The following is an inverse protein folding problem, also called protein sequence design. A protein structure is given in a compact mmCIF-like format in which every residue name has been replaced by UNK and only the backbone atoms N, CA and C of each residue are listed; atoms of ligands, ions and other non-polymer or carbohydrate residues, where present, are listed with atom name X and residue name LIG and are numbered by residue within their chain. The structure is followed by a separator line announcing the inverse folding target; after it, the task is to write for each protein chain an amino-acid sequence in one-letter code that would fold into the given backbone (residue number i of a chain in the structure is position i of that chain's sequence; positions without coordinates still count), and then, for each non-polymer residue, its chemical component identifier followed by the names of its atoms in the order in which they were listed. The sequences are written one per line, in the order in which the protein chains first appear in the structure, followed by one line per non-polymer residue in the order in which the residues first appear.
data_IF_336604668878
#
_entry.id   IF_336604668878
#
_cell.length_a   1.000
_cell.length_b   1.000
_cell.length_c   1.000
_cell.angle_alpha   90.00
_cell.angle_beta   90.00
_cell.angle_gamma   90.00
#
_symmetry.space_group_name_H-M   'P 1'
#
loop_
_entity.id
_entity.type
_entity.pdbx_description
1 polymer ?
#
# COMPACT_ATOMS: atom_id res chain seq x y z
N UNK A 1 -7.09 22.09 14.09
CA UNK A 1 -6.55 20.80 14.94
C UNK A 1 -5.68 19.76 13.76
N UNK A 2 -4.97 19.49 14.04
CA UNK A 2 -4.16 18.69 13.47
C UNK A 2 -4.31 16.91 13.87
N UNK A 3 -5.44 16.47 13.21
CA UNK A 3 -5.48 15.27 13.62
C UNK A 3 -5.30 14.33 12.99
N UNK A 4 -4.21 13.36 13.52
CA UNK A 4 -3.61 12.22 12.88
C UNK A 4 -4.28 10.92 12.78
N UNK A 5 -4.08 10.27 11.93
CA UNK A 5 -4.28 8.58 12.31
C UNK A 5 -2.90 7.68 12.21
N UNK A 6 -3.55 6.31 12.82
CA UNK A 6 -2.13 5.77 13.17
C UNK A 6 -3.23 4.18 12.76
N UNK A 7 -2.46 3.87 11.54
CA UNK A 7 -3.08 2.31 11.09
C UNK A 7 -2.04 1.66 11.69
N UNK A 8 -3.29 0.34 12.36
CA UNK A 8 -2.51 -0.53 12.55
C UNK A 8 -3.30 -2.07 11.87
N UNK A 9 -2.71 -2.69 11.75
CA UNK A 9 -3.37 -3.87 11.08
C UNK A 9 -3.37 -5.04 11.49
N UNK A 10 -4.69 -5.92 12.03
CA UNK A 10 -5.03 -7.40 12.37
C UNK A 10 -5.44 -8.27 11.68
N UNK A 11 -5.33 -9.20 12.70
CA UNK A 11 -6.03 -10.80 12.13
C UNK A 11 -7.20 -10.66 12.21
N UNK A 12 -7.83 -11.87 11.84
CA UNK A 12 -9.04 -11.69 11.56
C UNK A 12 -9.72 -11.86 13.47
N UNK A 13 -9.02 -12.60 14.20
CA UNK A 13 -9.06 -13.12 15.52
C UNK A 13 -9.13 -11.88 16.28
N UNK A 14 -8.13 -11.02 16.21
CA UNK A 14 -7.84 -10.13 16.73
C UNK A 14 -8.82 -8.89 16.38
N UNK A 15 -9.33 -8.71 15.34
CA UNK A 15 -10.03 -7.92 15.00
C UNK A 15 -11.61 -8.65 15.59
N UNK A 16 -11.93 -9.29 15.94
CA UNK A 16 -13.51 -10.00 16.83
C UNK A 16 -13.31 -9.47 17.79
N UNK A 17 -12.10 -9.95 18.44
CA UNK A 17 -11.83 -9.41 20.17
C UNK A 17 -12.03 -7.64 20.42
N UNK A 18 -11.33 -7.25 19.56
CA UNK A 18 -11.09 -5.40 19.67
C UNK A 18 -12.79 -5.14 19.66
N UNK A 19 -13.38 -5.79 18.27
CA UNK A 19 -14.94 -5.43 18.12
C UNK A 19 -15.56 -5.57 19.65
N UNK A 20 -15.78 -6.68 20.05
CA UNK A 20 -16.27 -7.29 21.30
C UNK A 20 -16.06 -6.13 22.43
N UNK A 21 -14.91 -6.28 22.56
CA UNK A 21 -14.55 -4.99 23.90
C UNK A 21 -14.78 -3.92 23.62
N UNK A 22 -14.60 -3.35 22.34
CA UNK A 22 -15.13 -1.65 22.07
C UNK A 22 -16.86 -1.98 22.22
N UNK A 23 -17.85 -2.55 22.00
CA UNK A 23 -18.84 -2.74 22.01
C UNK A 23 -19.65 -3.20 23.82
N UNK A 24 -18.29 -3.80 24.18
CA UNK A 24 -18.47 -3.92 25.80
C UNK A 24 -18.36 -2.13 26.74
N UNK A 25 -17.19 -1.63 26.05
CA UNK A 25 -16.77 -0.32 26.64
C UNK A 25 -18.31 0.37 26.10
N UNK A 26 -18.52 0.57 25.03
CA UNK A 26 -19.89 1.39 24.57
C UNK A 26 -21.20 1.15 25.60
N UNK A 27 -21.33 -0.21 26.23
CA UNK A 27 -22.39 -0.37 26.39
C UNK A 27 -22.32 0.04 27.93
N UNK A 28 -21.27 0.03 28.54
CA UNK A 28 -20.74 0.86 29.64
C UNK A 28 -21.06 2.27 29.66
N UNK A 29 -20.72 2.82 28.90
CA UNK A 29 -20.85 4.21 28.24
C UNK A 29 -19.34 4.96 28.92
N UNK A 30 -18.00 4.18 29.53
CA UNK A 30 -16.78 4.43 29.60
C UNK A 30 -15.83 4.87 28.64
N UNK A 31 -15.15 6.01 29.38
CA UNK A 31 -13.77 6.79 28.24
C UNK A 31 -12.88 5.42 28.07
N UNK A 32 -12.58 4.94 26.57
CA UNK A 32 -11.31 4.25 26.36
C UNK A 32 -9.88 5.29 27.49
N UNK A 33 -9.67 4.17 28.05
CA UNK A 33 -8.09 4.58 28.62
C UNK A 33 -7.01 3.65 28.68
N UNK A 34 -6.30 3.99 27.48
CA UNK A 34 -5.15 2.61 27.04
C UNK A 34 -3.86 2.73 28.65
N UNK A 35 -3.95 3.62 29.16
CA UNK A 35 -3.16 3.21 30.91
C UNK A 35 -3.74 2.44 32.11
N UNK A 36 -4.87 2.09 32.09
CA UNK A 36 -5.65 1.71 32.50
C UNK A 36 -5.71 -0.35 32.56
N UNK A 37 -4.64 -0.74 32.92
CA UNK A 37 -4.66 -2.38 32.48
C UNK A 37 -5.94 -2.85 33.13
N UNK A 38 -6.50 -2.21 33.45
CA UNK A 38 -7.51 -3.22 34.26
C UNK A 38 -8.86 -3.12 33.39
N UNK A 39 -9.16 -1.91 32.60
CA UNK A 39 -9.89 -1.76 31.75
C UNK A 39 -9.37 -2.33 30.32
N UNK A 40 -8.46 -1.96 29.85
CA UNK A 40 -7.98 -2.67 28.46
C UNK A 40 -7.02 -3.77 29.05
N UNK A 41 -7.54 -5.20 29.06
CA UNK A 41 -6.85 -6.21 29.75
C UNK A 41 -5.60 -6.52 28.44
N UNK A 42 -5.02 -7.54 29.33
CA UNK A 42 -3.68 -8.11 28.60
C UNK A 42 -3.91 -8.97 27.64
N UNK A 43 -4.90 -8.55 26.47
CA UNK A 43 -4.86 -8.92 24.96
C UNK A 43 -3.84 -9.10 24.43
N UNK A 44 -3.57 -10.08 23.84
CA UNK A 44 -2.44 -9.43 22.26
C UNK A 44 -2.49 -8.29 21.76
N UNK A 45 -4.28 -7.68 21.23
CA UNK A 45 -4.22 -6.73 20.24
C UNK A 45 -4.19 -5.31 21.38
N UNK A 46 -4.25 -5.37 22.52
CA UNK A 46 -4.02 -3.95 23.22
C UNK A 46 -2.50 -3.97 23.27
N UNK A 47 -2.07 -5.08 23.69
CA UNK A 47 -0.53 -4.95 23.77
C UNK A 47 -0.02 -4.54 22.60
N UNK A 48 -0.26 -4.72 21.70
CA UNK A 48 -0.07 -4.05 20.24
C UNK A 48 0.02 -3.00 19.83
N UNK A 49 -1.73 -2.45 20.56
CA UNK A 49 -1.65 -1.09 20.18
C UNK A 49 -1.05 -0.33 21.15
N UNK A 50 -0.55 -0.47 22.24
CA UNK A 50 0.58 0.09 23.11
C UNK A 50 2.19 0.00 22.39
N UNK A 51 2.23 -0.81 22.29
CA UNK A 51 3.57 -1.41 21.63
C UNK A 51 4.04 -0.10 20.28
N UNK A 52 2.55 -0.28 19.60
CA UNK A 52 2.84 0.82 18.24
C UNK A 52 2.81 2.39 18.68
N UNK A 53 2.00 2.62 19.77
CA UNK A 53 2.46 4.03 20.07
C UNK A 53 3.56 4.34 20.64
N UNK A 54 4.02 3.14 21.41
CA UNK A 54 5.42 3.76 22.11
C UNK A 54 6.87 3.56 20.65
N UNK A 55 6.65 2.48 19.93
CA UNK A 55 7.63 2.82 18.70
C UNK A 55 7.25 4.18 18.00
N UNK A 56 6.34 4.92 18.34
CA UNK A 56 5.89 6.00 17.00
C UNK A 56 6.40 7.35 18.03
N UNK A 57 6.49 6.84 19.29
CA UNK A 57 6.87 7.75 20.63
C UNK A 57 5.36 8.69 20.96
N UNK A 58 4.55 8.44 20.51
CA UNK A 58 3.03 9.18 20.95
C UNK A 58 2.21 8.37 22.32
N UNK A 59 2.18 9.61 22.94
CA UNK A 59 1.74 9.84 24.86
C UNK A 59 0.50 9.11 24.39
N UNK A 60 -0.08 8.03 24.87
CA UNK A 60 -0.95 7.53 24.93
C UNK A 60 -2.49 8.40 25.13
N UNK A 61 -1.98 9.83 25.94
CA UNK A 61 -3.17 10.93 25.91
C UNK A 61 -3.98 11.52 25.25
N UNK A 62 -2.67 11.02 24.31
CA UNK A 62 -3.31 11.94 22.87
C UNK A 62 -4.46 11.41 22.14
N UNK A 63 -4.25 9.72 22.58
CA UNK A 63 -5.22 8.68 21.71
C UNK A 63 -7.04 9.36 22.41
N UNK A 64 -7.19 9.34 21.40
CA UNK A 64 -9.13 9.89 21.62
C UNK A 64 -10.12 8.80 21.23
N UNK A 65 -9.71 7.77 20.38
CA UNK A 65 -10.89 7.07 19.84
C UNK A 65 -9.95 5.84 19.01
N UNK A 66 -10.51 4.39 19.23
CA UNK A 66 -10.26 3.18 18.60
C UNK A 66 -11.14 3.23 17.99
N UNK A 67 -10.74 2.92 16.29
CA UNK A 67 -11.79 2.47 15.79
C UNK A 67 -11.68 1.28 14.62
N UNK A 68 -12.05 0.28 14.79
CA UNK A 68 -12.12 -0.79 14.06
C UNK A 68 -12.94 -0.43 12.70
N UNK A 69 -11.92 -0.80 11.62
CA UNK A 69 -12.67 -0.42 10.33
C UNK A 69 -12.12 -1.43 9.31
N UNK A 70 -13.37 -2.41 9.12
CA UNK A 70 -13.61 -3.34 8.28
C UNK A 70 -13.11 -3.01 6.74
N UNK A 71 -12.05 -3.29 6.26
CA UNK A 71 -11.64 -2.74 4.97
C UNK A 71 -12.05 -4.03 3.80
N UNK A 72 -13.12 -3.50 3.18
CA UNK A 72 -13.78 -4.81 2.28
C UNK A 72 -13.08 -4.32 1.18
N UNK A 73 -12.18 -5.43 0.54
CA UNK A 73 -11.15 -4.91 -0.48
C UNK A 73 -12.17 -5.39 -1.64
N UNK A 74 -13.26 -4.85 -2.17
CA UNK A 74 -13.62 -4.95 -3.68
C UNK A 74 -12.67 -4.82 -4.64
N UNK A 75 -12.10 -6.01 -5.05
CA UNK A 75 -11.75 -5.68 -6.73
C UNK A 75 -12.43 -5.62 -7.56
N UNK A 76 -12.20 -4.23 -8.14
CA UNK A 76 -12.84 -4.04 -9.60
C UNK A 76 -12.38 -5.15 -10.89
N UNK A 77 -13.68 -6.17 -10.70
CA UNK A 77 -13.03 -7.17 -11.85
C UNK A 77 -13.13 -7.05 -13.25
N UNK A 78 -13.51 -4.91 -13.38
CA UNK A 78 -13.61 -4.49 -14.62
C UNK A 78 -12.63 -3.34 -14.26
N UNK A 79 -11.64 -3.38 -15.14
CA UNK A 79 -10.86 -1.80 -15.28
C UNK A 79 -11.20 -0.80 -16.34
N UNK A 80 -12.48 -1.12 -17.53
CA UNK A 80 -12.87 -0.21 -18.13
C UNK A 80 -14.47 -0.54 -18.47
N UNK A 81 -14.91 0.55 -18.31
CA UNK A 81 -16.74 0.59 -18.01
C UNK A 81 -17.35 1.26 -19.32
N UNK A 82 -18.19 1.24 -20.06
CA UNK A 82 -18.98 1.75 -20.65
C UNK A 82 -20.26 2.59 -19.84
N UNK A 83 -20.50 3.63 -19.22
CA UNK A 83 -21.65 3.50 -18.66
C UNK A 83 -22.85 4.97 -19.54
N UNK A 84 -23.65 4.92 -19.09
CA UNK A 84 -24.67 6.06 -19.51
C UNK A 84 -25.04 7.11 -18.39
N UNK A 85 -24.41 8.58 -18.76
CA UNK A 85 -24.55 9.25 -17.81
C UNK A 85 -25.95 10.28 -17.86
N UNK A 86 -26.69 10.58 -17.26
CA UNK A 86 -27.61 11.99 -17.59
C UNK A 86 -26.58 12.62 -17.04
N UNK A 87 -26.61 13.99 -18.05
CA UNK A 87 -25.97 15.34 -17.49
C UNK A 87 -27.54 16.38 -17.53
N UNK A 88 -27.29 16.76 -16.33
CA UNK A 88 -28.14 17.70 -16.28
C UNK A 88 -27.62 19.20 -16.50
N UNK A 89 -28.02 19.54 -17.93
CA UNK A 89 -27.89 20.94 -18.21
C UNK A 89 -28.33 22.00 -17.53
N UNK A 90 -27.58 22.60 -17.03
CA UNK A 90 -27.88 23.92 -16.39
C UNK A 90 -28.26 25.10 -17.34
N UNK A 91 -28.04 25.20 -18.66
CA UNK A 91 -28.95 25.88 -19.29
C UNK A 91 -30.05 25.23 -20.43
N UNK A 92 -31.42 24.93 -19.73
CA UNK A 92 -32.33 24.70 -20.56
C UNK A 92 -33.16 25.43 -19.84
N UNK A 93 -34.16 27.02 -19.77
CA UNK A 93 -35.15 27.35 -20.02
C UNK A 93 -35.82 26.51 -21.16
N UNK A 94 -37.10 26.08 -20.77
CA UNK A 94 -38.05 25.55 -21.85
C UNK A 94 -37.49 25.38 -22.84
N UNK A 95 -38.32 23.68 -23.42
CA UNK A 95 -38.71 22.99 -24.22
C UNK A 95 -38.38 21.85 -24.30
N UNK A 96 -39.51 20.53 -24.20
CA UNK A 96 -39.08 19.02 -24.54
C UNK A 96 -38.36 18.38 -23.51
N UNK A 97 -38.85 17.48 -22.61
CA UNK A 97 -38.36 17.04 -21.66
C UNK A 97 -37.78 15.92 -22.57
N UNK A 98 -36.46 15.76 -22.97
CA UNK A 98 -35.67 14.66 -23.45
C UNK A 98 -33.87 14.89 -22.69
N UNK A 99 -34.13 14.26 -21.42
CA UNK A 99 -32.54 14.10 -20.65
C UNK A 99 -31.59 13.39 -21.80
N UNK A 100 -30.75 14.30 -22.40
CA UNK A 100 -29.56 13.74 -23.29
C UNK A 100 -29.00 13.22 -22.30
N UNK A 101 -28.75 11.77 -22.72
CA UNK A 101 -27.96 10.65 -22.34
C UNK A 101 -26.94 10.69 -22.95
N UNK A 102 -25.95 10.40 -22.63
CA UNK A 102 -24.19 10.37 -23.21
C UNK A 102 -23.92 8.84 -22.70
N UNK A 103 -23.02 8.66 -23.51
CA UNK A 103 -22.22 7.43 -23.13
C UNK A 103 -20.91 7.79 -22.91
N UNK A 104 -19.89 7.73 -22.18
CA UNK A 104 -19.06 7.94 -21.27
C UNK A 104 -18.00 6.61 -20.95
N UNK A 105 -17.12 6.94 -21.15
CA UNK A 105 -15.85 5.30 -20.84
C UNK A 105 -15.02 5.36 -19.50
N UNK A 106 -15.22 4.87 -18.66
CA UNK A 106 -14.53 5.01 -16.86
C UNK A 106 -13.88 4.22 -17.22
N UNK A 107 -12.26 4.77 -16.79
CA UNK A 107 -11.13 3.70 -16.51
C UNK A 107 -10.68 3.76 -15.13
N UNK A 108 -10.25 3.14 -14.85
CA UNK A 108 -9.82 3.20 -13.02
C UNK A 108 -8.02 2.70 -13.29
N UNK A 109 -7.54 3.40 -12.61
CA UNK A 109 -6.06 3.32 -12.52
C UNK A 109 -5.39 3.03 -10.89
N UNK A 110 -4.12 2.40 -10.85
CA UNK A 110 -3.38 2.73 -9.40
C UNK A 110 -4.54 1.85 -8.38
N UNK A 111 -4.54 2.12 -7.01
CA UNK A 111 -5.13 1.97 -6.08
C UNK A 111 -6.45 1.91 -6.57
N UNK A 112 -7.49 2.38 -7.30
CA UNK A 112 -8.66 2.08 -7.40
C UNK A 112 -9.12 0.71 -8.15
N UNK A 113 -7.81 0.63 -8.71
CA UNK A 113 -8.09 -0.58 -9.73
C UNK A 113 -7.44 -1.94 -9.42
N UNK A 114 -6.29 -1.77 -8.59
CA UNK A 114 -6.08 -3.03 -7.92
C UNK A 114 -5.75 -3.06 -6.48
N UNK A 115 -5.85 -3.53 -5.63
CA UNK A 115 -5.00 -3.25 -4.22
C UNK A 115 -4.33 -4.55 -4.21
N UNK A 116 -2.69 -3.87 -3.60
CA UNK A 116 -1.53 -4.47 -3.70
C UNK A 116 -1.11 -4.54 -2.20
N UNK A 117 -0.48 -5.19 -1.32
CA UNK A 117 0.17 -5.11 -0.12
C UNK A 117 0.77 -4.24 -0.31
N UNK A 118 1.18 -3.55 1.30
CA UNK A 118 1.79 -2.38 1.80
C UNK A 118 2.83 -2.45 1.44
N UNK A 119 3.39 -3.87 1.94
CA UNK A 119 5.12 -4.59 1.65
C UNK A 119 5.11 -5.41 0.87
N UNK A 120 6.43 -5.46 -0.01
CA UNK A 120 7.45 -4.64 0.04
C UNK A 120 7.45 -2.95 -0.85
N UNK A 121 6.44 -2.45 -0.84
CA UNK A 121 5.97 -0.79 -1.42
C UNK A 121 5.76 -0.86 -2.88
N UNK A 122 4.39 -1.62 -3.68
CA UNK A 122 4.49 -1.70 -4.87
C UNK A 122 3.78 -0.61 -5.45
N UNK A 123 3.17 -0.82 -4.64
CA UNK A 123 1.20 -0.07 -5.30
C UNK A 123 2.06 1.35 -6.24
N UNK A 124 2.95 2.05 -5.53
CA UNK A 124 3.60 2.87 -6.62
C UNK A 124 3.93 2.54 -8.25
N UNK A 125 4.78 1.55 -7.94
CA UNK A 125 5.23 1.12 -9.21
C UNK A 125 4.36 0.49 -10.24
N UNK A 126 2.94 -0.34 -9.62
CA UNK A 126 1.80 -0.85 -10.17
C UNK A 126 1.06 -0.07 -10.92
N UNK A 127 0.78 1.38 -10.01
CA UNK A 127 -0.42 2.53 -10.20
C UNK A 127 0.78 3.46 -11.50
N UNK A 128 1.92 3.69 -11.31
CA UNK A 128 2.20 4.26 -12.46
C UNK A 128 2.24 3.28 -14.04
N UNK A 129 2.62 2.10 -13.97
CA UNK A 129 2.63 0.88 -15.00
C UNK A 129 1.33 1.23 -15.78
N UNK A 130 0.37 1.20 -14.45
CA UNK A 130 -1.10 1.30 -15.12
C UNK A 130 -1.18 2.47 -15.59
N UNK A 131 -1.13 3.21 -15.45
CA UNK A 131 -1.49 4.67 -15.82
C UNK A 131 -0.07 4.84 -16.98
N UNK A 132 0.75 4.52 -17.41
CA UNK A 132 1.51 4.62 -18.55
C UNK A 132 0.93 4.15 -19.68
N UNK A 133 0.69 2.66 -19.25
CA UNK A 133 0.01 1.53 -20.32
C UNK A 133 -1.89 2.51 -20.48
N UNK A 134 -2.12 3.00 -20.01
CA UNK A 134 -3.25 3.63 -20.15
C UNK A 134 -3.16 4.58 -20.89
N UNK A 135 -2.63 5.59 -20.87
CA UNK A 135 -1.50 7.00 -21.61
C UNK A 135 -1.63 6.61 -22.66
N UNK A 136 -0.42 5.37 -22.62
CA UNK A 136 -0.19 4.75 -24.46
C UNK A 136 -1.06 4.27 -24.95
N UNK A 137 -2.06 3.40 -24.25
CA UNK A 137 -3.33 3.09 -24.81
C UNK A 137 -4.24 4.42 -25.61
N UNK A 138 -4.56 5.04 -25.14
CA UNK A 138 -4.91 6.59 -25.22
C UNK A 138 -4.72 7.21 -26.71
N UNK A 139 -3.35 7.15 -26.75
CA UNK A 139 -2.65 8.33 -27.09
C UNK A 139 -2.37 6.91 -28.76
N UNK A 140 -2.13 5.64 -28.76
CA UNK A 140 -1.82 5.27 -29.49
C UNK A 140 -3.43 4.86 -30.55
N UNK A 141 -4.65 5.42 -30.36
CA UNK A 141 -5.66 5.31 -30.72
C UNK A 141 -5.93 6.28 -31.52
N UNK A 142 -5.78 7.58 -31.01
CA UNK A 142 -5.23 9.31 -31.21
C UNK A 142 -4.70 8.72 -32.82
N UNK A 143 -3.55 8.59 -32.74
CA UNK A 143 -2.63 8.47 -33.62
C UNK A 143 -3.26 7.63 -34.70
N UNK A 144 -3.36 6.16 -34.51
CA UNK A 144 -4.29 5.21 -35.35
C UNK A 144 -5.48 6.00 -36.36
N UNK A 145 -5.97 6.70 -35.14
CA UNK A 145 -7.60 7.28 -35.78
C UNK A 145 -7.05 9.08 -37.03
N UNK A 146 -5.93 8.44 -37.18
CA UNK A 146 -5.49 10.40 -37.76
C UNK A 146 -4.77 9.79 -39.54
N UNK A 147 -6.31 9.62 -40.02
CA UNK A 147 -5.95 9.45 -41.39
C UNK A 147 -5.31 10.70 -42.15
N UNK A 148 -4.69 10.76 -43.26
CA UNK A 148 -3.80 11.64 -43.79
C UNK A 148 -5.01 13.07 -44.18
N UNK A 149 -4.70 13.80 -42.79
CA UNK A 149 -4.93 15.08 -43.61
C UNK A 149 -6.05 15.86 -43.90
N UNK A 150 -7.08 15.25 -44.26
CA UNK A 150 -8.28 15.98 -45.11
C UNK A 150 -9.96 15.94 -44.20
N UNK A 151 -9.84 14.66 -43.40
CA UNK A 151 -10.74 14.10 -43.07
C UNK A 151 -10.84 14.07 -41.45
N UNK A 152 -10.74 14.68 -40.65
CA UNK A 152 -10.33 14.28 -39.27
C UNK A 152 -12.04 13.68 -38.71
N UNK A 153 -11.85 12.18 -39.19
CA UNK A 153 -13.47 12.03 -38.04
C UNK A 153 -12.94 11.77 -36.74
N UNK A 154 -13.05 11.95 -36.04
CA UNK A 154 -13.05 11.62 -34.41
C UNK A 154 -13.61 10.76 -34.05
N UNK A 155 -13.42 9.46 -34.00
CA UNK A 155 -14.42 8.21 -33.97
C UNK A 155 -14.82 8.41 -32.15
N UNK A 156 -15.55 8.26 -31.84
CA UNK A 156 -15.35 8.06 -30.07
C UNK A 156 -14.59 6.98 -29.58
N UNK A 157 -14.08 7.09 -28.56
CA UNK A 157 -13.47 5.98 -27.58
C UNK A 157 -14.28 4.87 -27.15
N UNK A 158 -14.25 3.68 -27.81
CA UNK A 158 -15.37 2.48 -27.71
C UNK A 158 -14.34 1.88 -26.54
N UNK A 159 -15.35 0.96 -25.78
CA UNK A 159 -14.78 -0.36 -25.05
C UNK A 159 -13.43 -1.14 -25.26
N UNK A 160 -14.24 -1.26 -26.97
CA UNK A 160 -12.87 -2.26 -27.36
C UNK A 160 -11.80 -2.12 -27.59
N UNK A 161 -11.43 -0.34 -27.93
CA UNK A 161 -10.18 0.21 -27.90
C UNK A 161 -9.47 0.15 -26.73
N UNK A 162 -10.08 -0.67 -25.66
CA UNK A 162 -9.26 -0.61 -24.24
C UNK A 162 -8.73 -2.22 -23.74
N UNK A 163 -9.47 -3.12 -24.74
CA UNK A 163 -9.09 -4.94 -24.75
C UNK A 163 -7.36 -5.48 -23.94
N UNK A 164 -6.79 -4.31 -25.10
CA UNK A 164 -5.07 -4.49 -24.46
C UNK A 164 -5.16 -4.18 -23.25
N UNK A 165 -5.86 -2.82 -22.50
CA UNK A 165 -5.66 -2.30 -21.51
C UNK A 165 -5.81 -2.80 -20.37
N UNK A 166 -6.95 -3.72 -20.59
CA UNK A 166 -7.80 -4.91 -19.62
C UNK A 166 -6.93 -5.76 -19.51
N UNK A 167 -6.65 -6.52 -20.40
CA UNK A 167 -5.33 -7.82 -20.80
C UNK A 167 -4.00 -7.11 -19.33
N UNK A 168 -4.01 -5.98 -20.09
CA UNK A 168 -2.75 -5.84 -19.70
C UNK A 168 -2.75 -5.99 -17.58
N UNK A 169 -3.93 -5.34 -17.71
CA UNK A 169 -4.34 -4.59 -16.01
C UNK A 169 -4.49 -6.41 -15.16
N UNK A 170 -5.17 -7.26 -16.06
CA UNK A 170 -5.24 -8.66 -15.68
C UNK A 170 -4.33 -9.47 -15.21
N UNK A 171 -3.09 -9.19 -16.12
CA UNK A 171 -1.64 -9.63 -15.59
C UNK A 171 -0.97 -8.79 -14.24
N UNK A 172 -1.25 -7.68 -14.74
CA UNK A 172 -0.59 -7.03 -13.84
C UNK A 172 -1.32 -7.26 -12.18
N UNK A 173 -2.83 -7.26 -12.13
CA UNK A 173 -3.30 -8.02 -11.30
C UNK A 173 -2.70 -9.25 -10.57
N UNK A 174 -2.93 -10.14 -11.51
CA UNK A 174 -2.48 -11.87 -11.14
C UNK A 174 -1.03 -11.55 -10.63
N UNK A 175 -0.11 -10.80 -11.16
CA UNK A 175 0.80 -10.71 -10.60
C UNK A 175 1.07 -10.28 -9.18
N UNK A 176 0.58 -8.87 -9.89
CA UNK A 176 0.59 -8.30 -7.83
C UNK A 176 -0.09 -8.57 -6.20
N UNK A 177 -1.35 -8.94 -6.83
CA UNK A 177 -2.49 -9.16 -6.10
C UNK A 177 -2.05 -10.74 -5.42
N UNK A 178 -2.31 -11.55 -6.39
CA UNK A 178 -2.71 -12.98 -6.35
C UNK A 178 -1.55 -13.67 -6.41
N UNK A 179 0.03 -13.37 -7.00
CA UNK A 179 1.16 -14.10 -6.65
C UNK A 179 2.03 -13.41 -5.79
N UNK A 180 2.24 -12.09 -5.28
CA UNK A 180 3.52 -11.40 -4.73
C UNK A 180 2.22 -11.48 -3.06
N UNK A 181 0.88 -10.62 -3.22
CA UNK A 181 0.16 -9.54 -1.96
C UNK A 181 -0.35 -11.60 -1.26
N UNK A 182 -0.95 -11.65 -2.02
CA UNK A 182 -1.66 -13.83 -1.45
C UNK A 182 -0.10 -14.22 -0.56
N UNK A 183 0.60 -14.44 -0.96
CA UNK A 183 1.80 -15.33 -0.61
C UNK A 183 2.17 -14.42 0.86
N UNK A 184 2.23 -13.28 0.73
CA UNK A 184 2.08 -12.34 2.22
C UNK A 184 1.67 -12.79 3.12
N UNK A 185 0.14 -12.89 2.89
CA UNK A 185 -1.15 -13.27 3.50
C UNK A 185 -1.02 -14.79 3.74
N UNK A 186 -0.68 -15.70 3.33
CA UNK A 186 -0.93 -17.20 2.92
C UNK A 186 0.51 -17.88 3.44
N UNK A 187 1.54 -16.97 3.81
CA UNK A 187 2.68 -17.93 4.40
C UNK A 187 2.29 -18.11 5.68
N UNK A 188 2.33 -20.29 5.89
CA UNK A 188 2.22 -20.54 7.11
C UNK A 188 2.74 -20.21 7.77
N UNK A 189 2.77 -19.67 9.04
CA UNK A 189 3.90 -19.78 9.95
C UNK A 189 4.21 -21.51 10.36
N UNK A 190 5.39 -21.90 9.86
CA UNK A 190 6.05 -23.38 10.32
C UNK A 190 5.61 -23.57 11.81
N UNK A 191 4.78 -24.47 12.22
CA UNK A 191 4.80 -24.86 13.71
C UNK A 191 6.47 -24.98 14.39
N UNK A 192 7.57 -24.99 13.49
CA UNK A 192 8.50 -24.90 14.21
C UNK A 192 9.10 -23.49 14.70
N UNK A 193 8.33 -22.42 14.20
CA UNK A 193 8.76 -21.09 14.50
C UNK A 193 7.31 -20.46 15.92
N UNK A 194 6.13 -21.45 15.66
CA UNK A 194 5.20 -20.74 17.03
C UNK A 194 6.08 -21.81 18.07
N UNK A 195 6.46 -22.90 17.69
CA UNK A 195 7.15 -23.93 19.29
C UNK A 195 8.28 -23.17 19.79
N UNK A 196 9.00 -22.34 18.59
CA UNK A 196 10.34 -21.68 19.52
C UNK A 196 9.62 -20.97 20.28
N UNK A 197 8.21 -20.24 20.51
CA UNK A 197 8.03 -19.63 22.01
C UNK A 197 8.61 -20.09 23.20
N UNK A 198 8.12 -21.55 23.25
CA UNK A 198 8.03 -22.04 24.15
C UNK A 198 9.84 -21.93 25.03
N UNK A 199 9.80 -21.51 26.04
CA UNK A 199 10.97 -21.07 27.22
C UNK A 199 12.10 -22.31 27.12
N UNK A 200 11.10 -23.42 27.17
CA UNK A 200 11.79 -24.93 27.12
C UNK A 200 12.58 -25.40 26.20
N UNK A 201 12.14 -25.28 25.11
CA UNK A 201 12.76 -25.03 24.02
C UNK A 201 14.23 -24.73 23.47
N UNK A 202 13.69 -23.07 23.96
CA UNK A 202 14.83 -22.33 23.87
C UNK A 202 16.40 -22.26 24.34
N UNK A 203 15.70 -23.00 25.76
CA UNK A 203 17.46 -23.08 26.24
C UNK A 203 18.16 -24.17 25.85
N UNK A 204 17.33 -25.25 25.31
CA UNK A 204 18.13 -26.17 24.81
C UNK A 204 18.65 -26.15 23.65
N UNK A 205 18.21 -25.19 22.72
CA UNK A 205 18.79 -25.08 20.97
C UNK A 205 19.03 -23.69 20.76
N UNK A 206 19.44 -22.94 21.93
CA UNK A 206 19.91 -21.66 21.25
C UNK A 206 21.13 -21.18 21.28
N UNK A 207 22.18 -22.38 21.42
CA UNK A 207 23.61 -22.12 20.79
C UNK A 207 23.58 -22.83 19.81
N UNK A 208 22.63 -23.77 19.18
CA UNK A 208 22.18 -23.92 17.35
C UNK A 208 21.72 -22.83 16.44
N UNK A 209 20.83 -22.25 17.65
CA UNK A 209 19.88 -21.11 16.84
C UNK A 209 20.78 -19.80 16.28
N UNK A 210 21.58 -19.65 17.62
CA UNK A 210 22.35 -18.45 17.42
C UNK A 210 23.63 -18.78 16.56
N UNK A 211 24.13 -19.92 16.19
CA UNK A 211 25.25 -20.45 15.21
C UNK A 211 24.77 -20.10 13.86
N UNK A 212 23.34 -20.73 13.80
CA UNK A 212 22.69 -20.69 12.38
C UNK A 212 22.26 -19.19 11.86
N UNK A 213 22.15 -18.26 12.72
CA UNK A 213 21.67 -16.87 12.49
C UNK A 213 22.84 -16.08 11.82
N UNK A 214 24.32 -16.63 12.99
CA UNK A 214 25.11 -16.13 12.42
C UNK A 214 25.81 -16.23 10.98
N UNK A 215 25.66 -17.62 11.17
CA UNK A 215 26.24 -18.00 9.27
C UNK A 215 25.24 -17.58 8.43
N UNK A 216 23.62 -17.36 8.35
CA UNK A 216 22.66 -16.69 7.43
C UNK A 216 23.03 -15.08 7.44
N UNK A 217 23.14 -14.72 8.49
CA UNK A 217 24.08 -12.93 8.81
C UNK A 217 25.52 -12.83 7.95
N UNK A 218 26.31 -13.67 7.92
CA UNK A 218 27.41 -13.69 7.52
C UNK A 218 27.44 -13.73 5.84
N UNK A 219 26.53 -14.63 5.31
CA UNK A 219 26.65 -15.05 3.65
C UNK A 219 25.09 -13.98 3.18
N UNK A 220 24.47 -13.42 3.69
CA UNK A 220 23.89 -12.17 3.45
C UNK A 220 24.89 -10.48 3.54
N UNK A 221 25.31 -10.51 4.63
CA UNK A 221 26.48 -9.95 4.47
C UNK A 221 27.25 -9.68 2.72
N UNK A 222 27.90 -11.40 2.54
CA UNK A 222 28.68 -11.27 1.75
C UNK A 222 28.07 -10.94 0.45
N UNK A 223 26.68 -11.28 0.43
CA UNK A 223 26.09 -10.58 -0.93
C UNK A 223 25.77 -9.59 -1.00
N UNK A 224 25.71 -8.69 -0.08
CA UNK A 224 25.33 -7.27 -0.25
C UNK A 224 26.85 -6.46 -0.53
N UNK A 225 27.91 -6.90 0.19
CA UNK A 225 29.22 -6.01 0.33
C UNK A 225 29.84 -6.26 -1.16
N UNK A 226 29.39 -7.70 -1.97
CA UNK A 226 29.24 -8.33 -3.32
C UNK A 226 28.88 -7.13 -4.78
N UNK A 227 27.77 -6.20 -4.15
CA UNK A 227 27.28 -5.59 -4.88
C UNK A 227 27.81 -4.29 -5.48
N UNK A 228 27.58 -3.99 -6.84
CA UNK A 228 28.44 -2.85 -7.47
C UNK A 228 27.80 -1.63 -7.05
N UNK A 229 26.50 -1.60 -6.27
CA UNK A 229 26.12 -0.34 -5.74
C UNK A 229 26.24 -0.41 -4.45
N UNK A 230 26.86 -1.65 -3.79
CA UNK A 230 27.21 -0.89 -2.19
C UNK A 230 28.14 0.14 -1.80
N UNK A 231 26.95 1.43 -0.97
CA UNK A 231 27.31 2.31 -0.34
C UNK A 231 29.12 2.46 0.27
N UNK A 232 28.78 1.47 1.05
CA UNK A 232 30.00 1.19 1.96
C UNK A 232 31.17 0.34 1.10
N UNK A 233 31.84 0.42 0.33
CA UNK A 233 32.90 0.06 -0.53
C UNK A 233 34.40 0.39 0.79
N UNK A 234 34.55 1.40 0.94
CA UNK A 234 35.38 1.51 1.46
C UNK A 234 35.83 1.02 2.92
N UNK A 235 34.64 0.21 3.84
CA UNK A 235 34.38 -0.42 4.96
C UNK A 235 33.77 -1.39 4.89
N UNK A 236 34.50 -2.45 5.18
CA UNK A 236 33.86 -4.19 4.85
C UNK A 236 33.50 -4.11 6.32
N UNK A 237 32.43 -5.10 6.55
CA UNK A 237 32.08 -5.20 7.63
C UNK A 237 32.64 -6.46 8.54
N UNK A 238 33.45 -6.25 9.42
CA UNK A 238 34.27 -7.69 10.06
C UNK A 238 33.44 -8.96 10.45
N UNK A 239 33.45 -10.23 10.74
CA UNK A 239 33.22 -11.16 11.29
C UNK A 239 32.63 -10.64 12.84
N UNK A 240 33.60 -9.85 13.68
CA UNK A 240 33.32 -9.54 15.04
C UNK A 240 32.52 -8.84 15.40
N UNK A 241 32.18 -7.71 13.82
CA UNK A 241 31.15 -6.69 14.11
C UNK A 241 30.04 -7.42 13.91
N UNK A 242 29.79 -8.39 13.13
CA UNK A 242 28.28 -9.29 12.73
C UNK A 242 27.85 -10.13 14.45
N UNK A 243 29.06 -10.67 14.98
CA UNK A 243 29.17 -11.30 16.37
C UNK A 243 28.51 -10.21 17.00
N UNK A 244 29.25 -9.52 17.22
CA UNK A 244 28.86 -7.92 18.12
C UNK A 244 27.66 -7.89 18.01
N UNK A 245 27.02 -7.65 16.94
CA UNK A 245 25.43 -7.21 16.62
C UNK A 245 24.77 -8.36 17.11
N UNK A 246 24.82 -9.59 16.74
CA UNK A 246 24.16 -10.81 16.92
C UNK A 246 23.41 -11.23 18.18
N UNK A 247 25.12 -10.55 19.24
CA UNK A 247 24.57 -10.52 20.56
C UNK A 247 24.20 -9.65 21.59
N UNK A 248 22.74 -8.69 20.45
CA UNK A 248 22.13 -7.85 20.69
C UNK A 248 20.81 -7.82 20.30
N UNK A 249 20.91 -8.92 19.95
CA UNK A 249 19.23 -9.70 19.46
C UNK A 249 18.70 -10.58 21.19
N UNK A 250 17.32 -10.47 20.96
CA UNK A 250 16.62 -11.16 21.86
C UNK A 250 17.08 -12.82 21.99
N UNK A 251 16.64 -13.25 22.88
CA UNK A 251 16.84 -14.82 21.93
C UNK A 251 15.55 -15.43 21.91
N UNK A 252 14.64 -14.86 21.77
CA UNK A 252 13.28 -15.51 21.06
C UNK A 252 13.70 -14.67 19.78
N UNK A 253 13.89 -13.59 19.42
CA UNK A 253 14.51 -12.79 18.45
C UNK A 253 15.38 -14.04 17.01
N UNK A 254 16.31 -14.16 18.18
CA UNK A 254 17.30 -15.36 17.48
C UNK A 254 16.77 -16.46 17.05
N UNK A 255 15.45 -17.17 17.96
CA UNK A 255 15.14 -18.39 17.25
C UNK A 255 14.59 -18.39 16.28
N UNK A 256 13.54 -16.81 16.34
CA UNK A 256 12.77 -16.76 15.17
C UNK A 256 13.72 -16.74 13.77
N UNK A 257 14.44 -15.56 13.74
CA UNK A 257 15.44 -15.74 12.69
C UNK A 257 15.54 -16.74 12.11
N UNK A 258 16.21 -17.39 13.24
CA UNK A 258 17.46 -18.54 12.58
C UNK A 258 16.21 -20.01 12.14
N UNK A 259 15.32 -20.26 12.58
CA UNK A 259 14.07 -20.70 11.67
C UNK A 259 13.50 -20.11 10.53
N UNK A 260 13.32 -18.78 10.79
CA UNK A 260 12.98 -18.01 9.58
C UNK A 260 13.23 -18.71 8.16
N UNK A 261 12.71 -19.38 7.07
CA UNK A 261 13.50 -19.15 6.05
C UNK A 261 13.74 -17.72 5.03
N UNK A 262 14.39 -17.56 4.03
CA UNK A 262 14.83 -16.48 3.35
C UNK A 262 13.18 -16.01 2.81
N UNK A 263 13.30 -14.94 2.31
CA UNK A 263 11.97 -14.34 1.43
C UNK A 263 11.75 -15.15 0.30
N UNK A 264 10.87 -15.29 -0.20
CA UNK A 264 11.09 -16.33 -1.53
C UNK A 264 10.51 -14.76 -2.79
N UNK A 265 11.09 -13.87 -2.58
CA UNK A 265 11.40 -12.72 -3.49
C UNK A 265 11.06 -13.06 -4.53
N UNK A 266 11.75 -13.78 -5.18
CA UNK A 266 12.14 -14.34 -6.69
C UNK A 266 11.07 -15.19 -6.90
N UNK A 267 10.58 -16.21 -6.43
CA UNK A 267 9.46 -16.85 -6.86
C UNK A 267 7.57 -16.26 -6.63
N UNK A 268 7.66 -15.14 -5.53
CA UNK A 268 7.14 -14.56 -5.50
C UNK A 268 6.50 -13.58 -6.47
N UNK A 269 7.74 -13.16 -6.91
CA UNK A 269 7.77 -12.24 -8.31
C UNK A 269 7.01 -12.34 -9.51
N UNK A 270 7.16 -13.61 -10.35
CA UNK A 270 6.42 -13.72 -11.61
C UNK A 270 7.27 -13.52 -12.26
N UNK A 271 7.02 -13.47 -13.47
CA UNK A 271 7.18 -12.54 -14.61
C UNK A 271 6.79 -11.06 -14.84
N UNK A 272 7.79 -10.55 -14.68
CA UNK A 272 7.88 -8.66 -14.71
C UNK A 272 6.47 -8.55 -15.73
N UNK A 273 5.64 -7.60 -15.41
CA UNK A 273 4.80 -6.82 -16.21
C UNK A 273 5.17 -5.68 -16.55
N UNK A 274 5.89 -5.77 -17.92
CA UNK A 274 5.84 -4.44 -18.49
C UNK A 274 5.04 -4.38 -19.45
N UNK A 275 5.68 -2.62 -20.05
CA UNK A 275 4.21 -1.92 -19.95
C UNK A 275 4.45 -1.95 -21.61
N UNK A 276 5.75 -2.12 -22.18
CA UNK A 276 6.35 -2.00 -23.73
C UNK A 276 5.93 -3.17 -24.19
N UNK A 277 5.96 -4.20 -23.74
CA UNK A 277 4.91 -5.99 -23.83
C UNK A 277 4.13 -5.73 -24.75
N UNK A 278 3.07 -4.30 -24.10
CA UNK A 278 1.99 -4.17 -24.61
C UNK A 278 1.92 -3.41 -25.78
N UNK A 279 2.39 -1.78 -24.72
CA UNK A 279 2.29 -0.76 -25.50
C UNK A 279 3.56 -0.33 -25.94
N UNK A 280 4.40 -0.80 -26.82
CA UNK A 280 5.87 -0.25 -27.20
C UNK A 280 5.65 1.36 -27.63
N UNK A 281 6.72 1.77 -27.08
CA UNK A 281 6.97 3.24 -27.56
C UNK A 281 7.40 3.52 -28.70
N UNK A 282 6.77 4.34 -29.32
CA UNK A 282 7.31 4.54 -30.70
C UNK A 282 7.79 6.27 -30.64
N UNK A 283 9.39 6.35 -30.07
CA UNK A 283 9.74 7.44 -29.81
C UNK A 283 9.62 8.75 -30.87
N UNK A 284 9.31 8.45 -32.20
CA UNK A 284 8.80 9.22 -33.00
C UNK A 284 7.91 9.96 -33.17
N UNK A 285 6.62 9.59 -32.59
CA UNK A 285 5.08 9.95 -32.65
C UNK A 285 4.82 9.90 -31.69
N UNK A 286 5.57 10.98 -30.67
CA UNK A 286 5.48 11.72 -29.44
C UNK A 286 4.44 13.06 -29.77
N UNK A 287 3.24 12.72 -29.45
CA UNK A 287 2.81 14.54 -28.97
C UNK A 287 3.31 15.45 -28.52
N UNK A 288 3.48 16.48 -29.21
CA UNK A 288 4.30 17.54 -28.76
C UNK A 288 4.25 17.86 -27.71
N UNK A 289 5.24 18.23 -26.49
CA UNK A 289 5.06 19.04 -25.08
C UNK A 289 4.68 20.23 -25.42
N UNK A 290 3.37 20.73 -24.26
CA UNK A 290 2.80 22.02 -24.75
C UNK A 290 4.06 22.97 -24.28
N UNK A 291 4.43 23.79 -25.64
CA UNK A 291 5.46 24.92 -25.52
C UNK A 291 5.22 25.71 -23.88
N UNK A 292 5.83 25.89 -23.13
CA UNK A 292 6.25 26.73 -21.96
C UNK A 292 5.71 27.99 -21.91
N UNK A 293 4.53 28.37 -22.47
CA UNK A 293 4.04 29.49 -22.98
C UNK A 293 2.69 29.88 -22.82
N UNK A 294 1.95 29.13 -22.36
CA UNK A 294 0.53 29.30 -21.50
C UNK A 294 0.47 29.72 -20.16
N UNK A 295 0.97 30.32 -19.93
CA UNK A 295 0.88 31.02 -18.67
C UNK A 295 -0.42 31.17 -18.27
N UNK A 296 -1.50 30.67 -17.77
CA UNK A 296 -2.99 31.04 -17.32
C UNK A 296 -2.73 31.92 -16.01
N UNK A 297 -2.95 33.13 -15.85
CA UNK A 297 -2.63 33.80 -15.05
C UNK A 297 -3.87 33.43 -13.90
N UNK A 298 -3.28 32.67 -12.84
CA UNK A 298 -3.80 32.09 -11.81
C UNK A 298 -4.19 33.71 -10.87
N UNK A 299 -4.80 34.89 -10.72
CA UNK A 299 -5.24 35.79 -9.69
C UNK A 299 -5.85 35.37 -8.38
N UNK A 300 -5.04 34.50 -7.84
CA UNK A 300 -5.52 34.32 -6.57
C UNK A 300 -5.05 35.42 -5.63
N UNK A 301 -6.99 35.81 -4.64
CA UNK A 301 -6.57 36.32 -3.63
C UNK A 301 -5.65 36.09 -2.36
N UNK A 302 -4.85 37.55 -2.28
CA UNK A 302 -3.73 37.69 -1.02
C UNK A 302 -4.36 37.44 0.22
N UNK A 303 -4.08 36.18 1.37
CA UNK A 303 -4.29 36.28 2.49
C UNK A 303 -3.40 36.54 3.38
N UNK A 304 -3.33 38.17 4.38
CA UNK A 304 -2.32 38.54 5.34
C UNK A 304 -1.91 37.39 5.90
N UNK A 305 -0.79 37.50 6.50
CA UNK A 305 0.00 37.14 7.58
C UNK A 305 -0.56 37.97 8.97
N UNK A 306 -0.92 36.72 9.84
CA UNK A 306 -1.41 37.00 10.98
C UNK A 306 -0.77 36.34 11.87
N UNK A 307 0.22 37.08 13.12
CA UNK A 307 1.34 36.77 13.97
C UNK A 307 1.04 35.70 14.42
N UNK A 308 1.93 34.81 15.06
CA UNK A 308 2.46 33.83 16.08
C UNK A 308 2.12 34.17 17.63
N UNK A 309 0.64 33.48 18.23
CA UNK A 309 1.19 33.83 19.73
C UNK A 309 0.94 32.02 19.65
N UNK A 310 2.00 31.68 20.87
CA UNK A 310 2.35 30.53 20.91
C UNK A 310 1.32 29.56 22.08
N UNK A 311 0.36 29.28 20.78
CA UNK A 311 -0.81 28.03 21.82
C UNK A 311 0.08 27.06 21.73
N UNK A 312 -0.58 26.20 23.11
CA UNK A 312 0.02 24.49 23.61
C UNK A 312 -0.69 23.87 22.13
N UNK A 313 -0.01 22.88 22.23
CA UNK A 313 -0.34 22.00 21.07
C UNK A 313 -0.82 20.88 21.79
N UNK A 314 -2.54 20.70 21.45
CA UNK A 314 -3.10 19.77 22.06
C UNK A 314 -3.45 19.13 20.76
N UNK A 315 -2.43 17.69 20.05
CA UNK A 315 -2.60 16.55 19.13
C UNK A 315 -3.64 15.35 20.09
N UNK A 316 -4.79 15.21 19.05
CA UNK A 316 -5.82 14.17 19.16
C UNK A 316 -5.27 13.58 17.89
N UNK A 317 -5.30 12.04 18.75
CA UNK A 317 -5.06 10.96 17.47
C UNK A 317 -6.29 10.10 17.50
N UNK A 318 -6.55 9.92 16.18
CA UNK A 318 -7.39 8.20 16.00
C UNK A 318 -6.69 7.22 15.73
N UNK A 319 -6.93 6.31 16.33
CA UNK A 319 -6.26 5.05 15.93
C UNK A 319 -7.36 4.21 14.96
N UNK A 320 -7.01 3.66 14.46
CA UNK A 320 -7.54 3.21 13.05
C UNK A 320 -7.10 1.41 12.88
N UNK A 321 -7.69 0.67 13.52
CA UNK A 321 -7.61 -0.72 12.92
C UNK A 321 -8.34 -1.85 11.87
N UNK A 322 -7.12 -2.40 11.09
CA UNK A 322 -7.98 -2.39 10.32
C UNK A 322 -7.94 -3.99 10.19
N UNK A 323 -9.25 -4.39 9.45
CA UNK A 323 -9.25 -5.90 9.24
C UNK A 323 -9.29 -6.08 7.76
N UNK A 324 -8.25 -6.87 7.07
CA UNK A 324 -8.50 -7.26 5.66
C UNK A 324 -8.93 -8.72 5.35
N UNK A 325 -10.42 -8.53 5.24
CA UNK A 325 -11.24 -9.68 4.83
C UNK A 325 -10.52 -9.29 3.15
N UNK A 326 -9.99 -11.00 2.29
CA UNK A 326 -9.68 -11.11 1.03
C UNK A 326 -10.99 -11.87 0.90
#
# INVERSE_FOLDING_TARGET
SRQGYLNIRLIHSEYEELQERLEEFRNRNEQLDLLDYNKCPHSPVWTIIRQGLDYIKIAYRFVFRVVPIEINVRHASVVVKETEVQLKDESQLECGNQKKRRKILACVVGDAAMNVHFWPGRGMNSGMKAAMALARNIVRLFISNTLPAQIQVYTPLRYLDFVDYEAFMTRLRAREQQGRSLRVTSNPIDGSVENAHAFSHLNVCYEHYISTLIEKLKTTRQLLQGRREWPHRHRLVTDDEVQAASNRISANAVAQLSLANPWPTREMAGPEVLVEDYFPMDEHKLLPLPSTGAHVAATGPSRKAASSSKQDLVVSLVITLTKFSL
#
